data_IF_144984711116
#
_entry.id   IF_144984711116
#
_cell.length_a   1.000
_cell.length_b   1.000
_cell.length_c   1.000
_cell.angle_alpha   90.00
_cell.angle_beta   90.00
_cell.angle_gamma   90.00
#
_symmetry.space_group_name_H-M   'P 1'
#
loop_
_entity.id
_entity.type
_entity.pdbx_description
1 polymer ?
#
# COMPACT_ATOMS: atom_id res chain seq x y z
N UNK A 1 32.35 5.61 39.98
CA UNK A 1 31.74 6.31 40.66
C UNK A 1 30.54 6.83 39.74
N UNK A 2 29.20 6.66 39.72
CA UNK A 2 27.91 6.95 38.69
C UNK A 2 28.16 8.42 38.47
N UNK A 3 28.67 9.13 37.50
CA UNK A 3 28.61 10.35 37.15
C UNK A 3 27.27 10.81 36.82
N UNK A 4 26.39 11.42 37.73
CA UNK A 4 24.68 11.75 37.74
C UNK A 4 24.50 13.08 37.09
N UNK A 5 25.14 14.15 37.01
CA UNK A 5 25.32 15.80 37.27
C UNK A 5 26.53 16.07 36.09
N UNK A 6 26.52 17.61 35.92
CA UNK A 6 27.60 18.13 35.54
C UNK A 6 28.24 18.48 36.50
N UNK A 7 27.85 19.09 37.58
CA UNK A 7 28.98 18.48 38.98
C UNK A 7 29.83 17.54 39.56
N UNK A 8 29.34 16.35 38.94
CA UNK A 8 30.38 15.53 39.37
C UNK A 8 31.57 14.94 37.97
N UNK A 9 30.83 15.69 37.09
CA UNK A 9 32.21 15.68 36.01
C UNK A 9 33.62 16.01 36.15
N UNK A 10 33.18 18.12 36.77
CA UNK A 10 34.35 18.57 36.95
C UNK A 10 35.40 18.09 38.05
N UNK A 11 34.93 17.17 38.77
CA UNK A 11 35.44 16.24 40.42
C UNK A 11 35.71 14.95 39.79
N UNK A 12 35.57 14.58 38.55
CA UNK A 12 35.72 12.99 38.13
C UNK A 12 37.19 13.09 38.18
N UNK A 13 37.85 11.91 37.88
CA UNK A 13 39.03 11.26 37.22
C UNK A 13 38.64 10.69 36.38
N UNK A 14 39.98 10.66 35.27
CA UNK A 14 39.89 10.50 34.14
C UNK A 14 39.31 8.94 33.90
N UNK A 15 39.68 8.27 34.71
CA UNK A 15 38.86 6.52 34.81
C UNK A 15 37.48 6.48 34.43
N UNK A 16 37.05 7.51 35.78
CA UNK A 16 35.38 7.76 36.14
C UNK A 16 34.75 8.65 34.77
N UNK A 17 35.91 9.60 34.18
CA UNK A 17 35.30 10.27 32.97
C UNK A 17 35.38 9.25 31.54
N UNK A 18 35.92 8.17 31.95
CA UNK A 18 36.13 7.17 30.67
C UNK A 18 35.23 6.37 30.72
N UNK A 19 34.52 5.76 31.83
CA UNK A 19 33.44 4.71 32.02
C UNK A 19 32.11 5.67 31.76
N UNK A 20 32.14 7.23 31.97
CA UNK A 20 30.69 7.60 31.93
C UNK A 20 30.47 7.54 29.87
N UNK A 21 31.66 8.27 29.72
CA UNK A 21 31.40 8.30 27.86
C UNK A 21 31.38 6.83 27.13
N UNK A 22 31.83 5.87 27.80
CA UNK A 22 31.90 4.31 26.88
C UNK A 22 30.83 4.45 27.03
N UNK A 23 29.78 4.52 28.30
CA UNK A 23 28.06 4.08 28.91
C UNK A 23 27.81 4.94 27.66
N UNK A 24 27.34 6.27 27.77
CA UNK A 24 26.95 7.48 26.70
C UNK A 24 26.87 7.32 24.95
N UNK A 25 28.68 6.88 24.87
CA UNK A 25 29.16 7.18 23.63
C UNK A 25 28.67 5.94 22.83
N UNK A 26 28.22 4.51 23.46
CA UNK A 26 27.95 3.41 23.34
C UNK A 26 26.65 3.76 22.41
N UNK A 27 25.79 4.25 23.24
CA UNK A 27 24.34 4.37 23.29
C UNK A 27 23.71 4.80 21.86
N UNK A 28 24.83 5.49 21.45
CA UNK A 28 25.01 6.29 19.98
C UNK A 28 25.67 5.50 19.06
N UNK A 29 26.35 4.37 19.54
CA UNK A 29 27.06 3.86 18.05
C UNK A 29 28.35 4.75 18.08
N UNK A 30 28.57 5.50 18.83
CA UNK A 30 30.01 6.56 19.04
C UNK A 30 31.35 5.92 19.67
N UNK A 31 31.15 4.84 20.17
CA UNK A 31 32.29 4.14 21.34
C UNK A 31 33.81 5.03 20.36
N UNK A 32 34.32 4.66 19.41
CA UNK A 32 35.23 5.26 18.91
C UNK A 32 35.97 6.55 19.67
N UNK A 33 34.65 7.65 19.69
CA UNK A 33 34.98 8.60 20.18
C UNK A 33 35.43 8.79 21.63
N UNK A 34 35.55 8.15 22.46
CA UNK A 34 35.24 7.80 24.06
C UNK A 34 36.62 8.78 24.15
N UNK A 35 38.14 8.14 23.85
CA UNK A 35 39.52 9.21 23.86
C UNK A 35 39.44 10.43 23.86
N UNK A 36 38.72 11.06 22.47
CA UNK A 36 38.42 12.51 22.67
C UNK A 36 37.55 13.12 23.66
N UNK A 37 36.23 12.74 23.78
CA UNK A 37 35.63 13.02 24.87
C UNK A 37 36.16 13.32 26.08
N UNK A 38 36.92 12.32 26.58
CA UNK A 38 37.52 11.87 27.96
C UNK A 38 39.11 13.34 28.31
N UNK A 39 39.45 13.35 26.82
CA UNK A 39 40.25 14.27 26.47
C UNK A 39 39.80 15.52 26.83
N UNK A 40 38.46 15.91 26.09
CA UNK A 40 38.41 17.43 26.30
C UNK A 40 37.53 17.50 27.13
N UNK A 41 37.11 16.62 28.15
CA UNK A 41 36.23 17.14 28.95
C UNK A 41 37.46 17.22 30.41
N UNK A 42 39.16 16.46 30.21
CA UNK A 42 39.85 16.72 31.01
C UNK A 42 40.44 18.16 30.74
N UNK A 43 40.92 18.85 29.55
CA UNK A 43 41.04 19.84 29.04
C UNK A 43 40.24 20.61 29.99
N UNK A 44 39.08 20.29 30.05
CA UNK A 44 38.04 21.49 30.78
C UNK A 44 37.15 22.88 29.23
N UNK A 45 37.19 21.43 28.17
CA UNK A 45 36.36 22.31 27.12
C UNK A 45 35.01 22.74 27.19
N UNK A 46 34.30 23.62 26.83
CA UNK A 46 33.44 24.24 27.22
C UNK A 46 32.09 23.41 26.71
N UNK A 47 31.48 22.96 26.80
CA UNK A 47 29.63 22.12 26.14
C UNK A 47 29.76 22.59 24.07
N UNK A 48 29.60 24.17 24.58
CA UNK A 48 29.80 24.42 23.02
C UNK A 48 31.40 23.75 22.20
N UNK A 49 32.03 23.92 22.82
CA UNK A 49 33.97 23.35 21.78
C UNK A 49 33.74 21.73 22.45
N UNK A 50 32.94 20.96 23.27
CA UNK A 50 32.59 19.88 23.03
C UNK A 50 31.74 19.31 22.07
N UNK A 51 30.82 19.94 22.20
CA UNK A 51 29.79 19.60 20.98
C UNK A 51 30.65 19.92 19.61
N UNK A 52 31.09 21.10 18.99
CA UNK A 52 31.63 21.26 18.07
C UNK A 52 33.09 20.53 17.60
N UNK A 53 33.81 19.95 18.68
CA UNK A 53 34.96 19.08 18.33
C UNK A 53 34.50 17.74 17.96
N UNK A 54 33.13 17.18 18.85
CA UNK A 54 32.53 15.63 18.67
C UNK A 54 31.95 15.75 17.56
N UNK A 55 31.21 16.92 16.35
CA UNK A 55 30.62 17.00 15.64
C UNK A 55 31.68 17.15 14.38
N UNK A 56 32.54 17.33 14.89
CA UNK A 56 33.31 17.97 13.85
C UNK A 56 33.89 16.35 12.96
N UNK A 57 34.58 15.89 13.81
CA UNK A 57 34.94 14.15 13.52
C UNK A 57 34.53 13.66 12.74
N UNK A 58 34.59 12.31 11.96
CA UNK A 58 34.46 11.40 10.75
C UNK A 58 33.53 10.31 11.29
N UNK A 59 33.85 9.85 12.44
CA UNK A 59 32.62 9.02 12.99
C UNK A 59 31.58 9.37 13.36
N UNK A 60 31.55 10.43 13.91
CA UNK A 60 30.32 11.10 14.24
C UNK A 60 29.00 11.73 13.03
N UNK A 61 30.07 12.15 11.72
CA UNK A 61 29.47 12.27 10.55
C UNK A 61 29.10 11.01 9.41
N UNK A 62 29.63 10.20 10.04
CA UNK A 62 29.27 8.35 9.47
C UNK A 62 28.22 7.98 10.13
N UNK A 63 27.68 8.15 11.60
CA UNK A 63 26.65 7.70 12.40
C UNK A 63 25.46 8.51 11.77
N UNK A 64 25.69 9.70 11.91
CA UNK A 64 24.32 10.87 11.69
C UNK A 64 24.70 11.61 10.21
N UNK A 65 24.69 10.89 9.33
CA UNK A 65 24.53 11.85 7.66
C UNK A 65 23.44 12.81 7.84
N UNK A 66 22.04 12.57 8.27
CA UNK A 66 20.96 13.02 8.60
C UNK A 66 20.95 14.27 8.88
N UNK A 67 21.35 14.53 9.88
CA UNK A 67 21.67 15.76 10.33
C UNK A 67 22.82 17.04 9.42
N UNK A 68 23.70 16.19 8.89
CA UNK A 68 24.15 17.61 7.91
C UNK A 68 23.70 17.65 6.52
N UNK A 69 22.90 16.33 6.00
CA UNK A 69 22.06 16.78 4.98
C UNK A 69 20.53 17.45 5.31
N UNK A 70 20.40 17.65 6.17
CA UNK A 70 19.09 18.53 6.53
C UNK A 70 19.68 19.50 6.43
N UNK A 71 21.03 19.54 7.64
CA UNK A 71 21.15 21.18 7.26
C UNK A 71 21.51 21.99 6.25
N UNK A 72 22.13 21.16 4.87
CA UNK A 72 22.67 21.79 3.49
C UNK A 72 21.63 22.17 2.93
N UNK A 73 20.53 21.47 2.93
CA UNK A 73 19.05 21.40 2.93
C UNK A 73 18.06 22.66 2.88
N UNK A 74 18.66 23.44 4.34
CA UNK A 74 17.90 24.26 5.25
C UNK A 74 17.01 23.70 5.67
N UNK A 75 16.51 22.33 5.97
CA UNK A 75 15.77 22.25 6.63
C UNK A 75 15.88 21.91 8.16
N UNK A 76 14.71 22.13 9.23
CA UNK A 76 14.67 21.91 10.20
C UNK A 76 15.26 21.45 11.06
N UNK A 77 16.22 21.44 11.86
CA UNK A 77 17.62 20.63 12.36
C UNK A 77 16.99 19.54 13.47
N UNK A 78 17.88 18.61 13.32
CA UNK A 78 17.42 17.46 13.76
C UNK A 78 18.75 17.13 15.10
N UNK A 79 18.57 16.50 15.83
CA UNK A 79 19.93 15.53 16.70
C UNK A 79 19.72 14.23 16.83
N UNK A 80 20.93 13.72 17.22
CA UNK A 80 21.79 12.49 17.33
C UNK A 80 20.17 11.71 18.31
N UNK A 81 19.89 12.74 19.05
CA UNK A 81 18.42 11.90 19.78
C UNK A 81 17.51 11.78 19.08
N UNK A 82 16.93 12.41 18.34
CA UNK A 82 16.15 12.67 17.17
C UNK A 82 16.35 11.02 16.36
N UNK A 83 16.90 10.84 15.59
CA UNK A 83 17.73 9.82 15.18
C UNK A 83 17.75 8.57 15.80
N UNK A 84 17.53 8.40 16.94
CA UNK A 84 18.37 7.21 17.48
C UNK A 84 16.62 6.89 18.34
N UNK A 85 15.91 7.55 18.31
CA UNK A 85 14.57 7.59 18.94
C UNK A 85 13.77 7.11 17.37
N UNK A 86 14.32 7.46 16.14
CA UNK A 86 13.05 7.57 15.33
C UNK A 86 13.51 5.77 14.86
N UNK A 87 14.99 5.14 14.87
CA UNK A 87 15.51 4.05 14.59
C UNK A 87 14.78 3.01 15.31
N UNK A 88 14.67 3.32 16.67
CA UNK A 88 13.89 2.42 17.52
C UNK A 88 12.70 2.15 17.56
N UNK A 89 11.95 3.22 17.32
CA UNK A 89 10.40 2.90 17.01
C UNK A 89 10.41 2.32 15.59
N UNK A 90 11.39 2.56 14.38
CA UNK A 90 11.04 1.92 13.42
C UNK A 90 11.40 0.43 13.44
N UNK A 91 12.54 0.09 14.20
CA UNK A 91 13.07 -1.43 14.80
C UNK A 91 11.75 -1.92 15.44
N UNK A 92 10.97 -1.11 16.45
CA UNK A 92 9.39 -1.69 16.87
C UNK A 92 8.56 -1.84 15.64
N UNK A 93 8.33 -0.78 14.80
CA UNK A 93 7.61 -1.16 13.86
C UNK A 93 7.71 -2.72 12.90
N UNK A 94 8.94 -3.06 12.84
CA UNK A 94 10.00 -3.99 12.28
C UNK A 94 9.19 -5.20 12.89
N UNK A 95 9.15 -5.16 14.30
CA UNK A 95 8.72 -6.62 15.18
C UNK A 95 7.50 -6.49 14.88
N UNK A 96 6.86 -5.33 15.44
CA UNK A 96 5.34 -5.06 14.94
C UNK A 96 4.53 -6.27 13.81
N UNK A 97 5.06 -5.50 12.60
CA UNK A 97 4.54 -6.30 11.46
C UNK A 97 5.39 -7.31 10.92
N UNK A 98 6.04 -8.13 11.46
CA UNK A 98 7.09 -9.17 11.56
C UNK A 98 8.22 -9.17 10.26
N UNK A 99 8.49 -7.89 10.13
CA UNK A 99 9.57 -7.24 9.03
C UNK A 99 10.85 -7.69 9.20
N UNK A 100 11.52 -8.28 8.23
CA UNK A 100 12.88 -8.12 8.41
C UNK A 100 13.67 -7.52 9.20
N UNK A 101 14.69 -7.79 10.19
CA UNK A 101 15.43 -7.26 10.84
C UNK A 101 16.22 -5.97 10.32
N UNK A 102 16.05 -4.63 10.63
CA UNK A 102 17.11 -3.64 9.60
C UNK A 102 16.38 -2.77 8.44
N UNK A 103 15.31 -3.38 7.99
CA UNK A 103 13.93 -3.41 6.86
C UNK A 103 14.11 -1.75 6.98
N UNK A 104 13.41 -1.41 7.76
CA UNK A 104 13.16 0.56 8.02
C UNK A 104 14.12 0.70 8.78
N UNK A 105 14.95 0.31 10.36
CA UNK A 105 16.00 0.94 10.52
C UNK A 105 16.90 1.61 9.78
N UNK A 106 17.46 0.55 9.02
CA UNK A 106 18.70 0.96 7.79
C UNK A 106 18.18 2.39 6.91
N UNK A 107 16.73 2.67 6.69
CA UNK A 107 16.37 3.56 6.32
C UNK A 107 15.47 4.62 7.33
N UNK A 108 15.61 4.55 8.43
CA UNK A 108 15.11 5.60 9.19
C UNK A 108 15.75 7.11 8.80
N UNK A 109 17.21 7.20 8.57
CA UNK A 109 17.42 8.47 8.69
C UNK A 109 17.38 9.11 7.00
N UNK A 110 17.03 8.17 6.05
CA UNK A 110 16.81 9.04 4.57
C UNK A 110 15.10 9.21 4.94
N UNK A 111 14.52 8.49 5.70
CA UNK A 111 12.97 8.98 5.78
C UNK A 111 13.57 10.36 6.26
N UNK A 112 13.89 10.60 7.42
CA UNK A 112 13.76 12.09 8.32
C UNK A 112 14.70 13.05 7.24
N UNK A 113 15.21 12.53 6.50
CA UNK A 113 15.48 13.49 5.33
C UNK A 113 14.76 13.92 4.34
N UNK A 114 14.33 13.24 3.85
CA UNK A 114 12.70 13.57 3.21
C UNK A 114 11.84 13.99 4.01
N UNK A 115 11.62 14.62 5.16
CA UNK A 115 10.80 14.90 6.16
C UNK A 115 9.46 13.89 6.35
N UNK A 116 9.63 12.58 6.08
CA UNK A 116 8.31 11.36 6.72
C UNK A 116 8.65 11.40 7.94
N UNK A 117 7.74 12.00 8.55
CA UNK A 117 7.32 11.56 10.06
C UNK A 117 6.92 10.30 10.22
N UNK A 118 7.39 9.85 11.51
CA UNK A 118 7.02 8.27 12.15
C UNK A 118 5.21 7.76 12.08
N UNK A 119 4.61 8.90 12.00
CA UNK A 119 3.26 8.85 11.96
C UNK A 119 2.65 8.19 10.27
N UNK A 120 3.06 9.06 10.05
CA UNK A 120 3.28 8.70 8.22
C UNK A 120 3.99 7.13 7.73
N UNK A 121 5.55 6.85 8.20
CA UNK A 121 5.62 5.56 8.02
C UNK A 121 4.74 4.70 8.77
N UNK A 122 4.82 4.77 9.96
CA UNK A 122 3.45 4.01 10.82
C UNK A 122 1.91 3.78 10.24
N UNK A 123 1.10 4.79 9.26
CA UNK A 123 0.20 4.68 8.34
C UNK A 123 0.86 3.74 7.28
N UNK A 124 1.59 4.11 6.48
CA UNK A 124 2.21 3.14 5.64
C UNK A 124 2.29 1.86 5.42
N UNK A 125 3.40 1.77 6.71
CA UNK A 125 3.16 0.24 6.93
C UNK A 125 1.80 -0.74 7.62
N UNK A 126 1.26 -0.05 8.08
CA UNK A 126 -0.03 -0.59 8.56
C UNK A 126 -1.02 -0.42 7.26
N UNK A 127 -1.12 0.30 6.30
CA UNK A 127 -1.77 0.05 4.89
C UNK A 127 -1.07 -1.32 3.72
N UNK A 128 0.10 -1.04 3.86
CA UNK A 128 1.19 -2.26 3.47
C UNK A 128 0.33 -3.57 3.88
N UNK A 129 0.38 -3.83 5.08
CA UNK A 129 0.18 -5.24 5.99
C UNK A 129 -1.55 -5.34 5.49
N UNK A 130 -2.55 -4.42 5.40
CA UNK A 130 -3.62 -4.19 5.35
C UNK A 130 -3.96 -5.20 4.21
N UNK A 131 -3.79 -4.26 3.38
CA UNK A 131 -3.36 -4.91 1.79
C UNK A 131 -2.95 -6.62 2.04
N UNK A 132 -1.73 -6.64 1.93
CA UNK A 132 -1.18 -7.93 1.74
C UNK A 132 -1.75 -9.28 2.65
N UNK A 133 -2.56 -8.72 3.91
CA UNK A 133 -3.25 -9.64 4.80
C UNK A 133 -4.94 -10.07 4.45
N UNK A 134 -5.35 -8.96 3.74
CA UNK A 134 -6.75 -8.97 3.51
C UNK A 134 -6.96 -8.66 1.71
N UNK A 135 -6.33 -8.38 1.14
CA UNK A 135 -6.77 -7.97 -0.49
C UNK A 135 -6.91 -9.59 -0.99
N UNK A 136 -7.81 -10.02 -1.45
CA UNK A 136 -8.21 -10.88 -2.49
C UNK A 136 -6.84 -11.11 -3.57
N UNK A 137 -7.10 -12.72 -4.39
CA UNK A 137 -5.79 -12.84 -4.99
C UNK A 137 -6.27 -12.22 -6.06
N UNK A 138 -7.14 -12.08 -6.57
CA UNK A 138 -7.19 -11.35 -8.07
C UNK A 138 -6.99 -9.98 -7.71
N UNK A 139 -7.20 -8.98 -6.69
CA UNK A 139 -6.72 -7.58 -6.47
C UNK A 139 -5.26 -7.83 -6.13
N UNK A 140 -4.35 -8.85 -5.62
CA UNK A 140 -3.05 -8.77 -6.16
C UNK A 140 -2.34 -9.09 -7.14
N UNK A 141 -3.28 -10.08 -8.33
CA UNK A 141 -2.90 -9.88 -9.51
C UNK A 141 -3.00 -8.76 -10.69
N UNK A 142 -3.90 -7.32 -9.73
CA UNK A 142 -4.79 -6.99 -10.40
C UNK A 142 -3.39 -5.61 -10.02
N UNK A 143 -2.72 -5.12 -8.56
CA UNK A 143 -1.97 -4.71 -8.36
C UNK A 143 -0.63 -4.54 -9.07
N UNK A 144 -0.40 -6.18 -9.53
CA UNK A 144 0.98 -6.63 -9.98
C UNK A 144 0.84 -5.95 -11.67
N UNK A 145 -0.38 -6.40 -12.49
CA UNK A 145 -0.71 -6.13 -13.85
C UNK A 145 -1.09 -4.31 -13.79
N UNK A 146 -1.16 -3.75 -12.99
CA UNK A 146 -1.21 -2.01 -13.35
C UNK A 146 -0.17 -1.46 -12.85
N UNK A 147 0.79 -2.13 -11.89
CA UNK A 147 1.60 -1.28 -11.18
C UNK A 147 3.02 -1.85 -10.85
N UNK A 148 2.92 -3.16 -11.54
CA UNK A 148 4.37 -3.81 -11.32
C UNK A 148 4.28 -4.28 -10.35
N UNK A 149 3.48 -4.40 -9.30
CA UNK A 149 3.38 -4.43 -8.13
C UNK A 149 3.40 -6.10 -7.27
N UNK A 150 4.80 -6.68 -7.39
CA UNK A 150 5.05 -7.95 -7.43
C UNK A 150 4.19 -8.38 -5.52
N UNK A 151 3.15 -9.35 -5.53
CA UNK A 151 2.47 -9.94 -4.01
C UNK A 151 3.37 -10.49 -3.13
N UNK A 152 4.42 -10.19 -3.27
CA UNK A 152 5.78 -10.57 -2.38
C UNK A 152 5.36 -8.95 -1.28
N UNK A 153 5.52 -9.77 0.17
CA UNK A 153 5.41 -8.46 1.54
C UNK A 153 6.55 -7.57 1.50
N UNK A 154 7.73 -7.86 0.86
CA UNK A 154 8.54 -7.21 0.73
C UNK A 154 8.39 -5.82 -0.98
N UNK A 155 8.33 -6.14 -1.82
CA UNK A 155 8.06 -5.84 -2.79
C UNK A 155 6.71 -4.49 -2.59
N UNK A 156 5.73 -5.06 -2.20
CA UNK A 156 4.28 -3.99 -1.75
C UNK A 156 4.63 -3.08 -1.16
N UNK A 157 5.54 -3.73 0.30
CA UNK A 157 5.74 -2.68 1.36
C UNK A 157 7.03 -1.62 1.16
N UNK A 158 8.21 -2.01 0.48
CA UNK A 158 8.27 -1.21 -0.37
C UNK A 158 8.42 -0.32 -1.57
N UNK A 159 7.12 -0.32 -1.64
CA UNK A 159 6.66 1.07 -2.79
C UNK A 159 5.53 1.51 -2.04
N UNK A 160 5.01 0.70 -1.00
CA UNK A 160 4.38 2.00 -0.19
C UNK A 160 4.97 2.61 0.26
N UNK A 161 5.54 2.53 1.63
CA UNK A 161 7.07 3.23 2.15
C UNK A 161 7.39 4.18 1.01
N UNK A 162 7.77 4.09 0.24
CA UNK A 162 8.42 5.02 -0.86
C UNK A 162 8.28 6.88 -0.53
N UNK A 163 8.93 7.28 0.43
CA UNK A 163 8.64 8.70 0.64
C UNK A 163 7.89 9.55 -0.71
N UNK A 164 8.42 9.21 -1.93
CA UNK A 164 8.10 10.12 -2.99
C UNK A 164 6.82 9.63 -3.17
N UNK A 165 5.76 8.23 -2.65
CA UNK A 165 4.86 8.07 -3.02
C UNK A 165 3.51 8.96 -1.80
N UNK A 166 2.53 9.48 -2.08
CA UNK A 166 1.40 9.69 -1.15
C UNK A 166 0.79 8.95 -0.78
N UNK A 167 0.61 8.53 0.61
CA UNK A 167 -0.51 7.56 0.79
C UNK A 167 -2.03 7.27 -0.03
N UNK A 168 -2.07 8.72 -0.29
CA UNK A 168 -3.66 8.49 -0.74
C UNK A 168 -3.65 8.40 -2.06
N UNK A 169 -2.66 8.54 -2.76
CA UNK A 169 -2.50 7.67 -4.45
C UNK A 169 -2.38 6.02 -4.41
N UNK A 170 -1.34 5.53 -3.31
CA UNK A 170 -1.28 4.49 -3.48
C UNK A 170 -2.44 3.56 -2.61
N UNK A 171 -3.70 4.22 -1.82
CA UNK A 171 -5.06 4.07 -1.78
C UNK A 171 -5.82 3.73 -2.81
N UNK A 172 -5.62 4.72 -3.65
CA UNK A 172 -6.33 5.28 -5.08
C UNK A 172 -5.85 3.90 -5.66
N UNK A 173 -5.00 3.29 -6.10
CA UNK A 173 -4.14 2.60 -7.08
C UNK A 173 -5.35 1.20 -6.70
N UNK A 174 -4.65 0.71 -5.20
CA UNK A 174 -5.18 -0.35 -4.87
C UNK A 174 -6.73 -0.34 -4.87
N UNK A 175 -7.78 0.59 -5.09
CA UNK A 175 -9.38 0.55 -5.24
C UNK A 175 -9.64 0.14 -6.24
N UNK A 176 -8.19 0.51 -7.20
CA UNK A 176 -8.91 0.95 -9.13
C UNK A 176 -8.50 -0.64 -8.64
N UNK A 177 -7.85 -1.71 -8.52
CA UNK A 177 -7.18 -2.69 -8.84
C UNK A 177 -8.51 -4.22 -7.69
N UNK A 178 -8.99 -3.55 -6.74
CA UNK A 178 -10.44 -4.04 -6.47
C UNK A 178 -11.50 -4.03 -7.49
N UNK A 179 -11.63 -2.74 -7.46
CA UNK A 179 -12.38 -2.77 -9.01
C UNK A 179 -12.42 -4.00 -10.25
N UNK A 180 -11.00 -3.93 -10.55
CA UNK A 180 -10.95 -4.94 -11.51
C UNK A 180 -11.01 -5.87 -11.27
N UNK A 181 -10.73 -6.48 -9.74
CA UNK A 181 -10.56 -7.82 -9.22
C UNK A 181 -12.19 -8.39 -9.20
N UNK A 182 -12.93 -6.92 -8.84
CA UNK A 182 -14.49 -7.67 -8.74
C UNK A 182 -15.01 -8.07 -9.75
N UNK A 183 -14.74 -7.61 -10.84
CA UNK A 183 -15.37 -8.31 -12.52
C UNK A 183 -14.71 -9.11 -12.89
N UNK A 184 -14.05 -9.68 -13.23
CA UNK A 184 -12.56 -10.84 -13.04
C UNK A 184 -13.68 -11.54 -13.18
N UNK A 185 -14.53 -12.46 -12.07
CA UNK A 185 -15.77 -13.34 -11.76
C UNK A 185 -16.48 -13.67 -12.66
N UNK A 186 -17.48 -12.55 -13.17
CA UNK A 186 -18.16 -12.20 -13.90
C UNK A 186 -17.11 -12.10 -15.75
N UNK A 187 -16.71 -12.75 -16.10
CA UNK A 187 -15.83 -12.79 -17.06
C UNK A 187 -15.24 -11.57 -17.52
N UNK A 188 -15.29 -10.29 -17.42
CA UNK A 188 -14.94 -9.27 -17.52
C UNK A 188 -13.57 -8.69 -17.07
N UNK A 189 -12.07 -8.66 -17.57
CA UNK A 189 -11.11 -7.95 -17.46
C UNK A 189 -11.02 -6.83 -17.54
N UNK A 190 -11.16 -5.88 -16.90
CA UNK A 190 -11.08 -4.56 -16.92
C UNK A 190 -9.63 -3.85 -17.31
N UNK A 191 -9.43 -2.88 -18.20
CA UNK A 191 -7.79 -2.67 -18.26
C UNK A 191 -7.72 -1.50 -17.10
N UNK A 192 -6.40 -0.68 -16.60
CA UNK A 192 -6.57 -0.13 -15.63
C UNK A 192 -6.92 1.28 -15.89
N UNK A 193 -7.41 1.43 -17.48
CA UNK A 193 -8.02 3.77 -17.60
C UNK A 193 -9.47 2.90 -17.29
N UNK A 194 -9.84 1.75 -17.57
CA UNK A 194 -11.55 1.65 -17.39
C UNK A 194 -11.47 1.36 -15.94
N UNK A 195 -10.63 0.63 -15.20
CA UNK A 195 -11.17 0.29 -13.87
C UNK A 195 -10.77 1.94 -13.13
N UNK A 196 -9.98 2.78 -13.06
CA UNK A 196 -9.52 4.37 -13.24
C UNK A 196 -11.03 5.16 -13.26
N UNK A 197 -11.39 4.47 -14.42
CA UNK A 197 -12.59 5.47 -15.07
C UNK A 197 -13.61 5.31 -14.07
N UNK A 198 -13.66 4.06 -13.25
CA UNK A 198 -15.07 3.51 -12.83
C UNK A 198 -14.94 4.12 -11.59
N UNK A 199 -13.74 3.67 -11.09
CA UNK A 199 -12.67 4.35 -9.18
C UNK A 199 -13.62 5.90 -9.67
N UNK A 200 -13.04 6.99 -10.12
CA UNK A 200 -13.46 8.35 -10.51
C UNK A 200 -14.63 8.92 -10.79
N UNK A 201 -15.99 7.68 -11.02
CA UNK A 201 -17.63 7.48 -11.27
C UNK A 201 -17.75 7.25 -9.61
N UNK A 202 -17.41 7.04 -8.54
CA UNK A 202 -17.54 6.84 -7.59
C UNK A 202 -18.05 5.08 -7.13
N UNK A 203 -18.01 4.47 -8.27
CA UNK A 203 -18.02 2.87 -8.89
C UNK A 203 -17.43 1.87 -6.99
N UNK A 204 -17.89 1.53 -6.53
CA UNK A 204 -17.43 0.96 -5.56
C UNK A 204 -16.91 -1.02 -6.09
N UNK A 205 -16.00 -1.60 -5.73
CA UNK A 205 -15.80 -3.04 -5.77
C UNK A 205 -16.87 -3.63 -5.85
N UNK A 206 -17.71 -3.45 -4.51
CA UNK A 206 -19.61 -4.05 -4.94
C UNK A 206 -19.73 -3.42 -5.34
N UNK A 207 -20.08 -2.59 -5.72
CA UNK A 207 -21.25 -2.39 -7.01
C UNK A 207 -20.86 -2.78 -8.13
N UNK A 208 -19.20 -2.68 -8.90
CA UNK A 208 -18.99 -3.34 -9.95
C UNK A 208 -19.18 -4.82 -9.73
N UNK A 209 -18.90 -5.41 -8.78
CA UNK A 209 -19.16 -7.07 -8.73
C UNK A 209 -20.09 -7.48 -9.06
N UNK A 210 -21.23 -6.38 -8.40
CA UNK A 210 -23.13 -7.17 -8.35
C UNK A 210 -23.53 -6.34 -9.92
N UNK A 211 -22.51 -5.51 -10.77
CA UNK A 211 -22.90 -5.25 -12.05
C UNK A 211 -22.14 -6.21 -12.99
N UNK A 212 -21.40 -6.79 -12.93
CA UNK A 212 -20.63 -7.86 -13.29
C UNK A 212 -21.28 -9.47 -13.17
N UNK A 213 -21.72 -9.45 -12.15
CA UNK A 213 -22.63 -10.30 -11.82
C UNK A 213 -23.93 -10.73 -12.78
N UNK A 214 -24.42 -9.39 -12.45
CA UNK A 214 -26.09 -8.67 -13.59
C UNK A 214 -25.33 -9.26 -14.58
N UNK A 215 -24.58 -8.90 -15.40
CA UNK A 215 -24.01 -9.26 -16.93
C UNK A 215 -23.98 -10.29 -17.11
N UNK A 216 -23.01 -11.41 -16.05
CA UNK A 216 -23.35 -12.85 -16.48
C UNK A 216 -24.84 -13.13 -16.19
N UNK A 217 -25.64 -13.36 -15.33
CA UNK A 217 -26.92 -13.76 -15.45
C UNK A 217 -27.68 -13.54 -16.35
N UNK A 218 -27.90 -12.36 -17.11
CA UNK A 218 -28.17 -11.81 -18.42
C UNK A 218 -27.51 -12.38 -19.48
N UNK A 219 -26.46 -12.55 -19.60
CA UNK A 219 -25.94 -13.21 -20.36
C UNK A 219 -25.59 -14.86 -20.73
N UNK A 220 -25.76 -15.45 -19.53
CA UNK A 220 -26.32 -17.00 -19.63
C UNK A 220 -27.73 -17.09 -20.86
N UNK A 221 -27.12 -18.02 -21.47
CA UNK A 221 -27.21 -18.83 -23.04
C UNK A 221 -28.73 -18.53 -22.92
N UNK A 222 -29.36 -17.93 -23.57
CA UNK A 222 -31.11 -18.39 -23.93
C UNK A 222 -30.79 -18.78 -25.50
N UNK A 223 -31.04 -20.07 -25.31
CA UNK A 223 -31.02 -20.85 -26.83
C UNK A 223 -29.51 -20.68 -27.84
N UNK A 224 -28.88 -21.22 -26.95
CA UNK A 224 -27.14 -21.32 -27.75
C UNK A 224 -26.79 -20.08 -28.34
N UNK A 225 -27.34 -19.02 -27.71
CA UNK A 225 -26.71 -17.61 -28.06
C UNK A 225 -26.37 -16.86 -26.98
N UNK A 226 -24.93 -16.62 -26.78
CA UNK A 226 -24.33 -15.85 -25.54
C UNK A 226 -24.69 -14.11 -26.09
N UNK A 227 -25.83 -13.47 -24.91
CA UNK A 227 -26.20 -12.25 -25.49
C UNK A 227 -25.09 -11.66 -25.21
N UNK A 228 -23.76 -11.78 -24.32
CA UNK A 228 -22.58 -11.00 -24.42
C UNK A 228 -21.59 -11.24 -25.38
N UNK A 229 -22.08 -12.22 -26.41
CA UNK A 229 -21.59 -11.61 -27.64
C UNK A 229 -21.75 -9.99 -28.73
N UNK A 230 -23.18 -10.35 -28.24
CA UNK A 230 -24.04 -9.10 -29.09
C UNK A 230 -24.06 -8.50 -28.38
N UNK A 231 -23.17 -7.71 -27.63
CA UNK A 231 -22.89 -6.84 -26.28
C UNK A 231 -21.72 -5.88 -26.43
N UNK A 232 -21.32 -4.71 -27.32
CA UNK A 232 -20.28 -4.07 -27.14
C UNK A 232 -19.81 -4.02 -25.87
N UNK A 233 -17.95 -3.96 -25.73
CA UNK A 233 -17.20 -3.39 -24.91
C UNK A 233 -17.75 -2.19 -24.17
N UNK A 234 -18.11 -1.32 -24.54
CA UNK A 234 -18.55 -0.13 -24.60
C UNK A 234 -19.78 -0.16 -23.38
N UNK A 235 -20.98 -0.60 -23.91
CA UNK A 235 -22.36 -0.51 -23.23
C UNK A 235 -21.83 -1.76 -21.93
N UNK A 236 -21.59 -2.40 -21.77
CA UNK A 236 -20.82 -3.33 -20.78
C UNK A 236 -19.90 -2.56 -19.63
N UNK A 237 -18.90 -1.32 -20.06
CA UNK A 237 -18.22 -0.54 -19.13
C UNK A 237 -19.66 0.45 -18.68
N UNK A 238 -20.35 1.16 -19.57
CA UNK A 238 -21.60 1.52 -19.35
C UNK A 238 -22.57 1.47 -18.32
N UNK A 239 -22.90 -0.35 -17.99
CA UNK A 239 -23.31 -0.63 -17.59
C UNK A 239 -22.83 -1.19 -16.30
N UNK A 240 -21.68 -1.19 -15.85
CA UNK A 240 -20.65 -1.39 -14.71
C UNK A 240 -20.20 0.27 -14.35
N UNK A 241 -20.60 1.09 -14.53
CA UNK A 241 -20.65 2.82 -14.17
C UNK A 241 -21.89 3.18 -13.57
N UNK A 242 -23.23 2.06 -14.19
CA UNK A 242 -24.00 2.17 -13.16
C UNK A 242 -25.13 2.87 -14.59
N UNK A 243 -24.72 3.30 -15.43
CA UNK A 243 -25.79 3.97 -16.84
C UNK A 243 -27.54 3.09 -16.67
N UNK A 244 -27.99 4.13 -15.97
CA UNK A 244 -29.80 3.28 -16.18
C UNK A 244 -30.19 3.30 -17.62
N UNK A 245 -29.51 3.52 -18.41
CA UNK A 245 -29.87 3.41 -19.99
C UNK A 245 -29.57 2.78 -20.40
N UNK A 246 -27.98 2.33 -20.41
CA UNK A 246 -27.44 1.06 -20.83
C UNK A 246 -27.99 -0.35 -19.94
N UNK A 247 -28.58 -0.07 -18.66
CA UNK A 247 -28.90 -1.48 -17.92
C UNK A 247 -30.33 -1.70 -18.83
N UNK A 248 -31.67 -0.78 -18.92
CA UNK A 248 -32.69 -0.65 -19.22
C UNK A 248 -32.54 -1.72 -20.76
N UNK A 249 -31.90 -1.33 -21.82
CA UNK A 249 -31.46 -1.26 -23.04
C UNK A 249 -31.32 -3.09 -23.07
N UNK A 250 -30.24 -3.46 -22.10
CA UNK A 250 -29.96 -5.25 -22.04
C UNK A 250 -31.09 -5.60 -21.59
N UNK A 251 -31.69 -4.98 -20.49
CA UNK A 251 -33.02 -6.11 -19.58
C UNK A 251 -33.96 -6.31 -20.82
N UNK A 252 -34.44 -5.42 -21.57
CA UNK A 252 -35.29 -4.94 -22.65
C UNK A 252 -34.72 -6.45 -23.79
N UNK A 253 -33.32 -5.95 -24.02
CA UNK A 253 -32.81 -7.30 -24.87
C UNK A 253 -33.12 -8.58 -24.70
N UNK A 254 -32.77 -8.65 -23.20
CA UNK A 254 -32.84 -10.41 -22.53
C UNK A 254 -34.41 -10.59 -22.56
N UNK A 255 -35.20 -9.77 -22.45
CA UNK A 255 -36.66 -10.04 -22.28
C UNK A 255 -37.29 -10.51 -24.02
N UNK A 256 -36.81 -9.54 -24.71
CA UNK A 256 -37.04 -9.97 -26.10
C UNK A 256 -36.71 -11.40 -26.70
N UNK A 257 -35.49 -11.90 -26.31
CA UNK A 257 -34.80 -13.18 -26.26
C UNK A 257 -35.41 -14.26 -25.23
N UNK A 258 -36.31 -14.12 -24.96
CA UNK A 258 -36.95 -15.01 -23.62
C UNK A 258 -38.59 -14.97 -24.18
N UNK A 259 -38.89 -14.36 -24.79
CA UNK A 259 -40.48 -14.00 -25.49
C UNK A 259 -40.70 -14.85 -26.15
N UNK A 260 -39.92 -15.54 -27.47
CA UNK A 260 -40.15 -16.95 -27.86
C UNK A 260 -41.08 -17.67 -27.48
N UNK A 261 -40.51 -18.42 -26.55
CA UNK A 261 -40.16 -19.45 -25.49
C UNK A 261 -41.23 -19.09 -24.41
N UNK A 262 -41.82 -18.35 -24.13
CA UNK A 262 -43.10 -18.34 -23.12
C UNK A 262 -44.73 -18.93 -23.62
N UNK A 263 -44.57 -18.70 -25.10
CA UNK A 263 -45.94 -18.36 -26.16
C UNK A 263 -45.97 -19.85 -26.54
N UNK A 264 -44.95 -20.58 -26.74
CA UNK A 264 -45.35 -22.26 -27.47
C UNK A 264 -45.76 -23.50 -26.50
N UNK A 265 -46.48 -23.15 -24.99
CA UNK A 265 -46.76 -24.35 -24.26
C UNK A 265 -48.36 -24.39 -24.77
N UNK A 266 -49.26 -23.52 -25.14
CA UNK A 266 -50.42 -24.25 -25.27
C UNK A 266 -50.91 -24.44 -25.66
N UNK A 267 -50.51 -25.82 -26.43
CA UNK A 267 -51.70 -27.42 -26.85
C UNK A 267 -52.75 -26.28 -26.25
N UNK A 268 -52.86 -26.06 -27.77
CA UNK A 268 -54.70 -26.05 -27.96
C UNK A 268 -55.15 -26.93 -28.01
N UNK A 269 -56.20 -27.72 -26.98
CA UNK A 269 -56.90 -28.41 -26.88
C UNK A 269 -58.13 -28.26 -27.20
N UNK A 270 -58.32 -27.65 -28.61
CA UNK A 270 -59.37 -27.19 -28.87
C UNK A 270 -60.12 -28.48 -29.34
N UNK A 271 -60.94 -29.36 -29.00
CA UNK A 271 -61.68 -30.41 -29.31
C UNK A 271 -62.66 -30.32 -30.62
N UNK A 272 -61.45 -30.79 -31.70
CA UNK A 272 -62.24 -31.38 -32.67
C UNK A 272 -60.73 -31.99 -33.47
N UNK A 273 -61.15 -33.16 -33.76
CA UNK A 273 -60.09 -34.44 -34.38
C UNK A 273 -59.90 -33.95 -35.93
N UNK A 274 -58.72 -34.40 -36.22
CA UNK A 274 -58.70 -34.88 -37.69
C UNK A 274 -56.90 -35.40 -37.68
N UNK A 275 -57.10 -36.59 -37.81
CA UNK A 275 -56.54 -37.48 -38.97
C UNK A 275 -55.31 -37.44 -39.76
N UNK A 276 -54.60 -38.26 -39.12
CA UNK A 276 -53.14 -38.36 -39.64
C UNK A 276 -52.92 -38.62 -41.71
N UNK A 277 -51.65 -38.33 -42.23
CA UNK A 277 -51.30 -38.74 -43.29
C UNK A 277 -50.06 -39.09 -42.53
N UNK A 278 -49.23 -40.65 -42.40
CA UNK A 278 -49.19 -41.66 -44.00
C UNK A 278 -48.09 -41.13 -44.82
N UNK A 279 -47.42 -41.66 -45.48
CA UNK A 279 -46.56 -43.01 -44.89
C UNK A 279 -45.48 -43.66 -45.52
N UNK A 280 -43.89 -43.90 -45.33
CA UNK A 280 -43.50 -44.81 -45.64
C UNK A 280 -43.10 -46.00 -45.01
N UNK A 281 -43.81 -47.02 -45.23
CA UNK A 281 -43.39 -48.09 -46.01
C UNK A 281 -44.85 -48.52 -46.77
#
# INVERSE_FOLDING_TARGET
MAINNTQDLETATAPDLEAYFTQILTSFGLQELVPVATKLATEGASEAEFMNAIEATDAYRRRFPAIFARREKGLPPITATDILNYEHRAGELETLYGLPEGFLTSKAQDFMVRDVSFDQLRAQVAFASDVLTKADPETLFELQRFYGLEPTSGALLAYVIDPERALPHIQEQVRIAEIAASTTRGGFQLTKEEAAALEAQGVSPGDARARAESLTTLGEVITGTNILDAVDRETRLKVLAGDTRAIGELRKRAERLASPFQGGGAFATDRTGITGIGAAT
#
